data_IF_222608206277
#
_entry.id   IF_222608206277
#
_cell.length_a   1.000
_cell.length_b   1.000
_cell.length_c   1.000
_cell.angle_alpha   90.00
_cell.angle_beta   90.00
_cell.angle_gamma   90.00
#
_symmetry.space_group_name_H-M   'P 1'
#
loop_
_entity.id
_entity.type
_entity.pdbx_description
1 polymer ?
#
# COMPACT_ATOMS: atom_id res chain seq x y z
N UNK A 1 -15.93 3.43 -24.36
CA UNK A 1 -15.57 3.66 -23.06
C UNK A 1 -14.28 2.07 -22.22
N UNK A 2 -13.32 3.42 -22.29
CA UNK A 2 -12.40 3.05 -21.54
C UNK A 2 -12.80 2.45 -19.75
N UNK A 3 -12.79 1.59 -19.26
CA UNK A 3 -13.28 1.44 -17.89
C UNK A 3 -11.54 1.34 -17.25
N UNK A 4 -11.41 3.09 -16.44
CA UNK A 4 -10.59 2.67 -15.61
C UNK A 4 -10.21 1.42 -14.92
N UNK A 5 -9.62 0.57 -14.53
CA UNK A 5 -9.56 -0.46 -13.28
C UNK A 5 -9.65 0.55 -12.19
N UNK A 6 -10.07 0.30 -11.55
CA UNK A 6 -9.86 0.52 -9.88
C UNK A 6 -8.76 -0.48 -9.79
N UNK A 7 -7.38 -0.07 -9.73
CA UNK A 7 -6.27 -1.21 -9.09
C UNK A 7 -6.14 -1.01 -7.92
N UNK A 8 -6.27 -1.97 -7.15
CA UNK A 8 -6.00 -2.14 -6.01
C UNK A 8 -6.97 -2.07 -5.00
N UNK A 9 -7.94 -3.36 -5.01
CA UNK A 9 -8.13 -4.45 -4.15
C UNK A 9 -7.27 -5.06 -3.25
N UNK A 10 -6.69 -4.68 -2.42
CA UNK A 10 -5.72 -5.13 -1.24
C UNK A 10 -7.10 -6.62 -0.84
N UNK A 11 -6.78 -7.96 -1.11
CA UNK A 11 -7.62 -8.90 -1.22
C UNK A 11 -6.99 -9.32 0.53
N UNK A 12 -7.40 -8.46 1.64
CA UNK A 12 -7.12 -9.51 2.57
C UNK A 12 -8.22 -10.82 3.55
N UNK A 13 -7.34 -12.02 2.91
CA UNK A 13 -7.86 -13.22 3.49
C UNK A 13 -7.77 -13.61 5.36
N UNK A 14 -9.18 -13.31 5.69
CA UNK A 14 -9.25 -13.61 7.50
C UNK A 14 -8.77 -14.94 7.49
N UNK A 15 -7.90 -15.14 8.54
CA UNK A 15 -7.74 -16.42 9.26
C UNK A 15 -7.84 -15.84 10.88
N UNK A 16 -8.44 -16.38 12.15
CA UNK A 16 -8.44 -16.24 13.11
C UNK A 16 -7.72 -17.62 14.26
N UNK A 17 -7.10 -16.90 14.92
CA UNK A 17 -6.47 -17.80 15.87
C UNK A 17 -5.67 -16.92 16.20
N UNK A 18 -5.59 -16.43 17.89
CA UNK A 18 -6.15 -17.45 19.13
C UNK A 18 -5.11 -17.17 19.53
N UNK A 19 -5.10 -16.70 21.07
CA UNK A 19 -4.90 -17.11 22.50
C UNK A 19 -3.29 -16.93 23.09
N UNK A 20 -3.34 -16.04 24.21
CA UNK A 20 -2.66 -16.53 25.59
C UNK A 20 -1.24 -16.48 25.47
N UNK A 21 -0.17 -15.72 26.64
CA UNK A 21 -0.72 -15.23 27.84
C UNK A 21 0.86 -15.90 28.96
N UNK A 22 1.43 -15.05 29.75
CA UNK A 22 2.57 -15.09 30.72
C UNK A 22 3.69 -14.43 31.36
N UNK A 23 3.78 -14.12 32.33
CA UNK A 23 4.14 -12.95 32.91
C UNK A 23 5.63 -13.05 33.57
N UNK A 24 6.40 -11.41 33.69
CA UNK A 24 7.26 -11.35 35.11
C UNK A 24 8.62 -11.93 35.18
N UNK A 25 9.64 -11.35 34.69
CA UNK A 25 11.03 -11.66 35.48
C UNK A 25 11.99 -10.50 35.44
N UNK A 26 12.32 -9.45 36.67
CA UNK A 26 12.81 -8.64 37.21
C UNK A 26 14.72 -8.67 37.11
N UNK A 27 15.55 -7.99 37.16
CA UNK A 27 16.73 -7.83 37.11
C UNK A 27 16.98 -6.51 36.59
N UNK A 28 17.31 -5.53 37.98
CA UNK A 28 18.01 -4.54 36.62
C UNK A 28 19.68 -4.08 37.56
N UNK A 29 19.90 -3.80 36.34
CA UNK A 29 21.22 -3.34 35.72
C UNK A 29 21.28 -2.39 35.20
N UNK A 30 22.13 -1.06 35.01
CA UNK A 30 21.29 0.19 34.22
C UNK A 30 22.53 -0.14 32.94
N UNK A 31 21.74 -0.90 32.08
CA UNK A 31 22.09 -1.29 30.42
C UNK A 31 22.14 0.48 30.16
N UNK A 32 23.01 0.76 29.35
CA UNK A 32 23.65 1.78 28.34
C UNK A 32 21.63 2.09 28.12
N UNK A 33 21.23 3.45 27.69
CA UNK A 33 20.16 3.70 27.05
C UNK A 33 20.20 3.10 25.77
N UNK A 34 19.64 2.29 25.53
CA UNK A 34 19.35 1.24 24.22
C UNK A 34 18.93 2.62 23.03
N UNK A 35 19.95 2.76 22.76
CA UNK A 35 20.38 3.54 21.28
C UNK A 35 18.47 3.18 20.90
N UNK A 36 18.05 4.12 20.06
CA UNK A 36 16.18 3.98 19.69
C UNK A 36 16.74 2.78 18.65
N UNK A 37 16.33 1.23 18.65
CA UNK A 37 16.29 0.63 17.17
C UNK A 37 15.20 1.09 16.52
N UNK A 38 15.64 1.72 15.76
CA UNK A 38 15.17 1.66 14.67
C UNK A 38 14.17 0.82 14.50
N UNK A 39 12.65 0.54 14.31
CA UNK A 39 11.53 -0.61 14.18
C UNK A 39 11.77 -1.08 13.15
N UNK A 40 11.13 -2.33 12.77
CA UNK A 40 11.57 -3.05 11.51
C UNK A 40 10.90 -2.52 10.42
N UNK A 41 9.53 -1.77 10.21
CA UNK A 41 9.45 -0.93 9.12
C UNK A 41 10.09 0.41 8.63
N UNK A 42 10.73 0.90 9.58
CA UNK A 42 10.99 2.25 9.46
C UNK A 42 11.99 2.25 7.86
N UNK A 43 12.88 1.25 7.75
CA UNK A 43 13.17 0.94 6.38
C UNK A 43 12.22 1.12 5.42
N UNK A 44 11.34 1.05 5.10
CA UNK A 44 10.45 1.28 3.94
C UNK A 44 9.82 2.93 4.06
N UNK A 45 10.44 3.83 4.98
CA UNK A 45 9.78 5.05 4.69
C UNK A 45 10.55 5.75 3.73
N UNK A 46 9.97 6.51 2.67
CA UNK A 46 9.56 7.13 1.42
C UNK A 46 8.30 7.30 0.34
N UNK A 47 8.59 7.92 -0.31
CA UNK A 47 7.97 7.92 -1.74
C UNK A 47 8.05 6.92 -2.37
N UNK A 48 7.30 6.36 -3.06
CA UNK A 48 7.18 4.70 -4.07
C UNK A 48 6.34 4.66 -4.86
N UNK A 49 6.61 4.67 -6.04
CA UNK A 49 6.18 5.01 -7.44
C UNK A 49 5.74 3.80 -8.00
N UNK A 50 4.69 3.41 -8.52
CA UNK A 50 4.05 2.65 -9.48
C UNK A 50 4.40 2.55 -10.76
N UNK A 51 4.71 2.06 -12.05
CA UNK A 51 4.83 1.59 -12.45
C UNK A 51 3.58 2.53 -13.60
N UNK A 52 3.40 3.19 -14.67
CA UNK A 52 2.56 3.95 -15.28
C UNK A 52 1.53 3.15 -15.36
N UNK A 53 0.14 3.43 -15.38
CA UNK A 53 -0.91 1.96 -16.11
C UNK A 53 -1.76 3.07 -16.77
N UNK A 54 -2.09 2.70 -18.06
CA UNK A 54 -2.49 3.35 -19.06
C UNK A 54 -2.25 5.53 -18.66
N UNK A 55 -2.91 6.19 -18.32
CA UNK A 55 -2.74 6.96 -18.20
C UNK A 55 -2.73 7.64 -16.46
N UNK A 56 -2.26 7.07 -15.58
CA UNK A 56 -2.21 6.85 -14.25
C UNK A 56 -0.98 6.49 -13.97
N UNK A 57 -0.75 6.85 -12.42
CA UNK A 57 0.52 6.65 -11.82
C UNK A 57 0.59 6.88 -10.44
N UNK A 58 0.77 6.28 -9.61
CA UNK A 58 0.03 6.16 -7.96
C UNK A 58 1.32 6.33 -7.36
N UNK A 59 1.42 7.10 -6.59
CA UNK A 59 2.89 7.02 -5.12
C UNK A 59 1.88 7.10 -4.33
N UNK A 60 2.58 6.08 -3.42
CA UNK A 60 2.55 5.44 -2.07
C UNK A 60 3.57 6.70 -1.13
N UNK A 61 2.97 6.94 -0.52
CA UNK A 61 4.20 7.95 0.81
C UNK A 61 3.52 7.09 1.91
N UNK A 62 5.04 6.61 2.58
CA UNK A 62 5.12 5.88 3.59
C UNK A 62 6.12 6.76 4.82
N UNK A 63 4.89 6.79 6.17
CA UNK A 63 6.07 7.09 7.21
C UNK A 63 5.74 6.43 8.17
N UNK A 64 6.90 5.92 9.13
CA UNK A 64 7.41 5.44 10.29
C UNK A 64 6.31 5.84 11.36
N UNK A 65 5.79 5.09 12.20
CA UNK A 65 5.35 5.40 13.53
C UNK A 65 5.64 4.51 14.38
N UNK A 66 5.44 4.89 16.19
CA UNK A 66 5.46 4.30 17.21
C UNK A 66 6.93 3.34 16.90
N UNK A 67 7.99 4.41 16.67
CA UNK A 67 9.22 3.97 16.88
C UNK A 67 9.71 3.21 15.66
N UNK A 68 8.81 3.35 14.92
CA UNK A 68 8.82 1.83 13.24
C UNK A 68 8.60 0.90 13.63
N UNK A 69 7.39 0.68 14.52
CA UNK A 69 6.52 -0.64 14.39
C UNK A 69 5.17 -0.44 13.92
N UNK A 70 5.28 0.95 13.34
CA UNK A 70 3.86 1.34 12.64
C UNK A 70 4.39 2.07 10.84
N UNK A 71 3.65 1.96 9.89
CA UNK A 71 3.98 2.71 8.60
C UNK A 71 2.58 2.94 8.15
N UNK A 72 2.59 4.51 8.25
CA UNK A 72 1.22 5.34 7.51
C UNK A 72 1.69 5.58 6.17
N UNK A 73 0.63 4.74 5.39
CA UNK A 73 0.67 4.96 4.12
C UNK A 73 -0.65 6.01 3.30
N UNK A 74 -0.10 7.28 2.70
CA UNK A 74 -0.89 8.02 2.03
C UNK A 74 -0.58 7.48 0.85
N UNK A 75 -1.95 7.45 -0.18
CA UNK A 75 -2.30 7.35 -1.80
C UNK A 75 -2.32 8.50 -2.63
N UNK A 76 -1.80 8.60 -3.63
CA UNK A 76 -1.86 9.88 -4.86
C UNK A 76 -1.26 9.15 -5.98
N UNK A 77 -3.20 9.40 -6.87
CA UNK A 77 -3.04 9.07 -7.88
C UNK A 77 -3.07 10.15 -8.68
N UNK A 78 -1.79 10.44 -9.94
CA UNK A 78 -1.85 11.39 -10.83
C UNK A 78 -2.45 11.07 -12.35
N UNK A 79 -3.22 11.66 -12.92
CA UNK A 79 -3.81 11.59 -13.86
C UNK A 79 -2.76 11.98 -15.26
N UNK A 80 -2.36 11.90 -15.95
CA UNK A 80 -1.88 12.71 -17.42
C UNK A 80 -2.73 12.57 -18.57
N UNK A 81 -2.42 13.48 -18.86
CA UNK A 81 -2.81 14.11 -20.59
C UNK A 81 -3.29 12.95 -21.18
N UNK A 82 -1.91 12.65 -21.62
CA UNK A 82 -1.52 11.10 -22.54
C UNK A 82 -1.24 9.86 -21.85
N UNK A 83 -1.44 9.05 -22.72
CA UNK A 83 -0.99 7.46 -22.32
C UNK A 83 0.69 7.09 -22.12
N UNK A 84 0.85 6.30 -21.08
CA UNK A 84 2.41 6.68 -20.70
C UNK A 84 2.50 7.01 -19.97
N UNK A 85 1.51 7.61 -19.33
CA UNK A 85 1.96 9.13 -17.68
C UNK A 85 3.13 10.21 -18.22
N UNK A 86 2.42 10.67 -19.65
CA UNK A 86 2.84 11.24 -20.53
C UNK A 86 2.07 12.73 -20.25
N UNK A 87 2.97 14.09 -20.81
CA UNK A 87 2.64 15.31 -20.76
C UNK A 87 1.89 16.07 -19.37
N UNK A 88 1.19 16.77 -19.97
CA UNK A 88 0.64 17.41 -18.19
C UNK A 88 -0.21 17.08 -17.39
N UNK A 89 -0.18 16.74 -16.24
CA UNK A 89 -1.32 16.15 -14.84
C UNK A 89 -2.67 17.14 -14.97
N UNK A 90 -3.10 16.16 -15.24
CA UNK A 90 -4.59 17.07 -15.70
C UNK A 90 -5.89 17.00 -14.48
N UNK A 91 -5.27 15.67 -13.59
CA UNK A 91 -6.29 15.60 -12.35
C UNK A 91 -5.51 14.79 -11.44
N UNK A 92 -5.70 14.91 -9.98
CA UNK A 92 -4.82 14.31 -9.18
C UNK A 92 -5.74 13.58 -8.08
N UNK A 93 -5.70 12.44 -7.64
CA UNK A 93 -6.47 11.80 -6.75
C UNK A 93 -5.70 11.57 -5.41
N UNK A 94 -5.75 12.15 -4.52
CA UNK A 94 -5.49 11.95 -2.75
C UNK A 94 -6.58 11.49 -1.82
N UNK A 95 -6.04 11.03 -0.56
CA UNK A 95 -6.91 10.78 0.65
C UNK A 95 -6.67 12.11 1.88
N UNK A 96 -7.90 12.12 2.88
CA UNK A 96 -7.40 13.10 3.70
C UNK A 96 -6.94 12.95 4.83
N UNK A 97 -5.79 11.56 4.54
CA UNK A 97 -4.56 10.92 5.96
C UNK A 97 -3.90 9.93 5.31
N UNK A 98 -3.68 9.45 6.32
CA UNK A 98 -2.77 7.69 6.06
C UNK A 98 -4.40 7.25 5.45
N UNK A 99 -4.66 6.55 4.82
CA UNK A 99 -5.42 5.47 4.02
C UNK A 99 -5.42 3.99 4.56
N UNK A 100 -4.44 4.03 5.16
CA UNK A 100 -3.79 2.44 5.74
C UNK A 100 -2.59 2.35 6.51
N UNK A 101 -2.72 2.22 7.69
CA UNK A 101 -1.73 1.62 9.12
C UNK A 101 -1.64 0.10 9.04
N UNK A 102 0.01 0.17 8.45
CA UNK A 102 0.72 -1.29 9.10
C UNK A 102 1.45 -1.14 9.97
N UNK A 103 0.87 -2.48 10.77
CA UNK A 103 1.18 -2.45 12.53
C UNK A 103 2.35 -4.10 11.99
N UNK A 104 3.25 -3.80 13.14
CA UNK A 104 4.45 -4.95 12.60
C UNK A 104 3.89 -5.63 13.74
N UNK A 105 4.28 -7.03 13.03
CA UNK A 105 3.59 -8.48 13.53
C UNK A 105 5.10 -9.18 13.53
N UNK A 106 5.82 -9.52 12.59
CA UNK A 106 6.99 -10.16 12.73
C UNK A 106 7.53 -10.17 11.54
N UNK A 107 8.87 -10.24 11.62
CA UNK A 107 9.66 -11.04 10.15
C UNK A 107 9.47 -12.57 9.63
N UNK A 108 9.04 -12.66 8.35
CA UNK A 108 8.86 -14.24 8.37
C UNK A 108 10.73 -14.23 7.52
N UNK A 109 11.33 -15.11 7.90
CA UNK A 109 12.58 -15.68 7.57
C UNK A 109 12.67 -16.74 6.30
N UNK A 110 13.37 -16.40 5.58
CA UNK A 110 13.61 -16.82 4.78
C UNK A 110 12.37 -17.64 3.71
N UNK A 111 11.20 -16.54 3.34
CA UNK A 111 9.60 -16.76 3.25
C UNK A 111 9.89 -16.57 1.79
N UNK A 112 9.00 -17.72 0.93
CA UNK A 112 8.85 -18.02 -0.53
C UNK A 112 8.01 -16.81 -1.14
N UNK A 113 8.58 -16.08 -2.12
CA UNK A 113 8.59 -15.12 -2.91
C UNK A 113 7.62 -15.54 -4.39
N UNK A 114 6.59 -16.01 -4.80
CA UNK A 114 6.27 -16.05 -5.79
C UNK A 114 6.39 -14.51 -6.78
N UNK A 115 6.84 -14.81 -7.98
CA UNK A 115 6.92 -13.58 -8.62
C UNK A 115 6.06 -14.08 -10.10
N UNK A 116 5.67 -12.89 -11.00
CA UNK A 116 5.03 -13.10 -12.47
C UNK A 116 6.27 -13.67 -13.05
N UNK A 117 4.95 -14.52 -13.66
CA UNK A 117 5.91 -15.96 -14.93
C UNK A 117 6.63 -17.05 -13.80
N UNK A 118 6.14 -17.29 -12.91
CA UNK A 118 6.58 -18.97 -11.76
C UNK A 118 7.68 -19.03 -11.23
N UNK A 119 8.63 -17.57 -11.63
CA UNK A 119 9.67 -17.65 -10.68
C UNK A 119 9.63 -17.48 -9.50
N UNK A 120 10.71 -18.46 -8.57
CA UNK A 120 10.42 -17.68 -7.08
C UNK A 120 11.66 -17.36 -6.23
N UNK A 121 11.97 -16.38 -5.50
CA UNK A 121 12.99 -16.04 -4.78
C UNK A 121 12.76 -16.37 -2.98
N UNK A 122 13.56 -16.11 -2.65
CA UNK A 122 13.78 -16.43 -1.12
C UNK A 122 14.09 -15.12 -0.45
N UNK A 123 13.23 -14.65 0.51
CA UNK A 123 13.54 -13.29 1.13
C UNK A 123 13.12 -13.20 3.02
N UNK A 124 13.78 -11.97 2.98
CA UNK A 124 12.99 -11.98 4.74
C UNK A 124 11.84 -11.00 4.71
N UNK A 125 10.80 -11.57 4.61
CA UNK A 125 9.12 -10.13 4.42
C UNK A 125 8.93 -9.85 5.74
N UNK A 126 8.42 -8.83 6.07
CA UNK A 126 7.79 -8.16 7.35
C UNK A 126 7.00 -7.91 7.18
N UNK A 127 5.84 -8.80 8.28
CA UNK A 127 4.25 -9.08 8.15
C UNK A 127 3.99 -8.03 9.43
N UNK A 128 2.59 -7.11 8.90
CA UNK A 128 1.85 -6.61 9.66
C UNK A 128 0.42 -6.65 9.65
N UNK A 129 -0.35 -6.22 10.58
CA UNK A 129 -1.89 -5.90 10.35
C UNK A 129 -2.13 -4.84 10.05
N UNK A 130 -3.18 -4.86 8.64
CA UNK A 130 -3.31 -3.39 7.98
C UNK A 130 -4.62 -3.20 8.50
N UNK A 131 -5.16 -1.61 8.96
CA UNK A 131 -6.23 -1.28 8.93
C UNK A 131 -6.48 0.07 7.99
N UNK A 132 -7.06 0.06 7.37
CA UNK A 132 -7.64 1.40 6.32
C UNK A 132 -9.06 1.69 7.28
N UNK A 133 -9.38 3.02 7.24
CA UNK A 133 -9.65 3.83 8.02
C UNK A 133 -10.79 4.86 7.57
N UNK A 134 -11.52 4.07 5.79
CA UNK A 134 -12.68 4.93 5.15
C UNK A 134 -12.31 6.27 4.89
N UNK A 135 -11.02 6.53 4.22
CA UNK A 135 -10.84 7.65 3.59
C UNK A 135 -11.47 7.64 2.32
N UNK A 136 -11.83 8.79 1.86
CA UNK A 136 -12.62 8.96 0.72
C UNK A 136 -12.00 9.82 -0.10
N UNK A 137 -11.38 9.57 -1.67
CA UNK A 137 -11.09 10.27 -2.41
C UNK A 137 -11.25 11.89 -2.65
N UNK A 138 -10.38 12.25 -2.56
CA UNK A 138 -10.75 14.26 -2.90
C UNK A 138 -10.11 13.86 -4.34
N UNK A 139 -10.89 14.35 -5.34
CA UNK A 139 -10.05 14.75 -6.84
C UNK A 139 -10.12 15.69 -7.23
N UNK A 140 -9.20 16.29 -7.99
CA UNK A 140 -8.86 17.82 -8.24
C UNK A 140 -7.89 18.05 -9.70
N UNK A 141 -8.09 19.30 -10.27
CA UNK A 141 -8.03 19.51 -11.35
C UNK A 141 -7.98 19.99 -12.90
N UNK A 142 -7.79 20.54 -14.22
CA UNK A 142 -8.35 20.81 -14.88
C UNK A 142 -9.26 20.55 -15.77
N UNK A 143 -8.60 18.90 -15.82
CA UNK A 143 -9.00 18.27 -16.96
C UNK A 143 -10.13 16.84 -16.07
N UNK A 144 -10.62 17.77 -15.00
CA UNK A 144 -11.16 17.03 -14.11
C UNK A 144 -12.80 17.46 -14.02
N UNK A 145 -13.91 16.45 -13.92
CA UNK A 145 -15.53 17.41 -13.01
C UNK A 145 -16.02 15.74 -13.30
N UNK A 146 -16.98 16.47 -11.69
CA UNK A 146 -17.83 15.68 -11.38
C UNK A 146 -19.44 15.45 -11.42
N UNK A 147 -19.89 14.68 -10.87
CA UNK A 147 -21.20 14.74 -11.06
C UNK A 147 -21.98 13.59 -10.11
N UNK A 148 -22.73 13.55 -9.33
CA UNK A 148 -23.57 12.84 -8.57
C UNK A 148 -24.67 11.32 -9.16
N UNK A 149 -24.48 10.63 -9.14
CA UNK A 149 -25.21 9.00 -9.96
C UNK A 149 -25.06 7.97 -8.68
N UNK A 150 -26.84 8.25 -8.61
CA UNK A 150 -27.36 7.27 -7.54
C UNK A 150 -26.54 7.59 -6.36
N UNK A 151 -26.28 9.03 -5.63
CA UNK A 151 -25.93 9.18 -4.57
C UNK A 151 -24.35 8.95 -4.52
N UNK A 152 -23.30 8.22 -5.85
CA UNK A 152 -22.05 8.28 -5.63
C UNK A 152 -21.77 9.63 -6.29
N UNK A 153 -20.55 9.74 -6.14
CA UNK A 153 -19.29 11.04 -6.74
C UNK A 153 -18.84 9.78 -8.37
N UNK A 154 -19.53 10.40 -9.57
CA UNK A 154 -18.82 9.65 -10.68
C UNK A 154 -17.95 11.11 -11.23
N UNK A 155 -16.76 10.63 -11.15
CA UNK A 155 -15.51 11.99 -12.19
C UNK A 155 -15.30 11.21 -13.44
N UNK A 156 -15.48 12.13 -14.35
CA UNK A 156 -15.58 12.55 -15.40
C UNK A 156 -13.53 12.96 -15.77
N UNK A 157 -12.87 12.07 -16.69
CA UNK A 157 -11.81 12.95 -16.60
C UNK A 157 -11.26 13.06 -18.18
N UNK A 158 -11.27 14.00 -18.72
CA UNK A 158 -10.52 14.60 -20.06
C UNK A 158 -9.26 14.25 -20.76
N UNK A 159 -9.20 13.16 -20.97
CA UNK A 159 -7.69 12.94 -21.69
C UNK A 159 -7.29 13.23 -23.09
N UNK A 160 -6.41 13.43 -23.35
CA UNK A 160 -6.06 13.76 -25.10
C UNK A 160 -6.82 12.99 -26.37
N UNK A 161 -7.12 12.02 -26.02
CA UNK A 161 -7.47 10.99 -27.04
C UNK A 161 -9.61 11.04 -26.47
N UNK A 162 -9.96 11.62 -25.51
CA UNK A 162 -11.19 11.16 -24.94
C UNK A 162 -11.38 11.29 -23.46
N UNK A 163 -12.70 10.72 -23.22
CA UNK A 163 -12.75 10.69 -21.74
C UNK A 163 -13.27 9.47 -21.59
N UNK A 164 -12.52 9.02 -19.85
CA UNK A 164 -12.95 8.20 -19.34
C UNK A 164 -14.22 8.56 -18.06
N UNK A 165 -14.68 7.68 -16.96
CA UNK A 165 -15.45 7.87 -15.96
C UNK A 165 -14.96 6.77 -15.12
N UNK A 166 -14.85 7.49 -13.80
CA UNK A 166 -14.29 6.79 -12.43
C UNK A 166 -15.37 6.73 -11.02
N UNK A 167 -15.04 5.91 -10.31
CA UNK A 167 -15.75 6.32 -9.24
C UNK A 167 -14.59 5.46 -8.27
N UNK A 168 -14.25 6.44 -7.05
CA UNK A 168 -13.75 5.82 -5.68
C UNK A 168 -14.30 5.72 -4.87
N UNK A 169 -14.68 4.33 -4.53
CA UNK A 169 -14.49 3.84 -3.15
C UNK A 169 -14.27 4.18 -1.86
N UNK A 170 -14.40 4.19 -0.83
CA UNK A 170 -13.64 5.05 0.36
C UNK A 170 -13.02 3.32 0.92
N UNK A 171 -11.43 3.51 1.26
CA UNK A 171 -10.65 2.69 1.32
C UNK A 171 -10.83 2.18 2.50
N UNK A 172 -11.57 0.61 3.11
CA UNK A 172 -12.27 0.43 4.30
C UNK A 172 -11.64 -1.20 4.46
N UNK A 173 -11.31 -1.29 5.89
CA UNK A 173 -11.22 -3.04 6.45
C UNK A 173 -10.06 -3.37 7.00
N UNK A 174 -10.20 -4.35 7.41
CA UNK A 174 -8.52 -4.63 8.04
C UNK A 174 -8.24 -6.06 7.20
N UNK A 175 -6.94 -6.39 7.25
CA UNK A 175 -5.86 -7.43 7.16
C UNK A 175 -4.69 -7.72 7.41
N UNK A 176 -3.83 -8.69 6.73
CA UNK A 176 -2.41 -8.38 6.37
C UNK A 176 -1.95 -7.86 5.33
N UNK A 177 -1.21 -7.68 5.86
CA UNK A 177 -0.10 -6.76 4.68
C UNK A 177 1.46 -7.44 4.78
N UNK A 178 2.35 -7.43 3.73
CA UNK A 178 3.46 -8.08 3.59
C UNK A 178 4.15 -7.06 2.84
N UNK A 179 5.93 -6.95 3.53
CA UNK A 179 6.58 -5.67 2.43
C UNK A 179 7.82 -6.00 2.40
N UNK A 180 8.79 -6.19 1.35
CA UNK A 180 10.13 -6.65 1.43
C UNK A 180 10.91 -5.48 0.60
N UNK A 181 12.06 -5.23 0.61
CA UNK A 181 12.78 -4.26 -0.04
C UNK A 181 13.91 -5.41 -0.56
N UNK A 182 13.76 -4.87 -1.98
CA UNK A 182 15.09 -5.57 -2.95
C UNK A 182 15.17 -5.01 -3.93
N UNK A 183 16.74 -4.89 -4.29
CA UNK A 183 17.44 -4.38 -5.27
C UNK A 183 16.97 -2.77 -5.33
N UNK A 184 16.83 -2.35 -3.87
CA UNK A 184 16.00 -0.60 -3.85
C UNK A 184 14.70 -0.66 -4.29
N UNK A 185 14.01 -1.46 -4.61
CA UNK A 185 12.67 -1.69 -5.50
C UNK A 185 11.43 -2.13 -3.93
N UNK A 186 10.64 -1.55 -3.48
CA UNK A 186 9.66 -1.85 -2.45
C UNK A 186 8.74 -2.77 -3.10
N UNK A 187 8.07 -3.82 -2.79
CA UNK A 187 7.51 -4.74 -2.68
C UNK A 187 6.38 -5.15 -1.79
N UNK A 188 5.13 -4.61 -2.37
CA UNK A 188 4.12 -5.82 -1.36
C UNK A 188 3.82 -6.49 -2.21
N UNK A 189 2.90 -7.38 -1.24
CA UNK A 189 3.17 -9.26 -1.35
C UNK A 189 1.87 -9.54 -0.32
N UNK A 190 1.08 -10.16 -1.00
CA UNK A 190 0.24 -11.29 -0.63
C UNK A 190 0.25 -12.40 0.01
N UNK A 191 -0.39 -12.55 1.52
CA UNK A 191 -0.19 -14.31 1.52
C UNK A 191 -0.51 -15.51 0.58
N UNK A 192 0.37 -16.84 0.32
CA UNK A 192 -0.17 -17.53 -0.54
C UNK A 192 0.33 -18.85 0.25
N UNK A 193 -1.31 -19.50 0.60
CA UNK A 193 -1.13 -20.69 0.94
C UNK A 193 -1.42 -20.41 2.30
N UNK A 194 -1.67 -21.79 3.44
CA UNK A 194 -2.49 -21.12 4.77
C UNK A 194 -0.90 -21.17 5.45
N UNK A 195 0.63 -21.43 5.21
CA UNK A 195 1.73 -21.85 6.33
C UNK A 195 2.02 -20.96 6.60
N UNK A 196 1.79 -18.95 6.02
CA UNK A 196 2.39 -17.93 6.50
C UNK A 196 3.34 -17.33 5.96
N UNK A 197 4.14 -18.55 5.22
CA UNK A 197 5.63 -18.70 5.04
C UNK A 197 5.83 -18.14 3.70
N UNK A 198 4.80 -18.40 2.27
CA UNK A 198 4.98 -18.10 0.61
C UNK A 198 4.14 -17.21 0.97
N UNK A 199 4.46 -16.17 -0.34
CA UNK A 199 3.84 -14.94 -0.47
C UNK A 199 3.60 -15.39 -2.32
N UNK A 200 2.91 -14.24 -2.40
CA UNK A 200 2.64 -13.72 -4.31
C UNK A 200 2.90 -12.18 -3.81
N UNK A 201 3.99 -12.05 -5.23
CA UNK A 201 4.65 -10.53 -5.70
C UNK A 201 2.92 -9.47 -6.09
N UNK A 202 2.33 -8.89 -5.10
CA UNK A 202 1.29 -8.00 -5.87
C UNK A 202 1.75 -6.45 -6.49
N UNK A 203 2.83 -5.78 -6.14
CA UNK A 203 3.19 -4.62 -7.07
C UNK A 203 4.57 -4.80 -6.72
N UNK A 204 5.56 -3.98 -7.51
CA UNK A 204 6.75 -3.06 -7.93
C UNK A 204 6.83 -2.21 -7.78
N UNK A 205 7.44 -0.99 -6.44
CA UNK A 205 7.46 0.35 -6.45
C UNK A 205 8.79 0.68 -6.21
N UNK A 206 9.13 2.01 -7.32
CA UNK A 206 10.46 2.57 -6.93
C UNK A 206 10.80 3.69 -6.53
N UNK A 207 11.72 4.04 -5.77
CA UNK A 207 11.94 5.52 -5.20
C UNK A 207 11.87 6.63 -6.81
#
# INVERSE_FOLDING_TARGET
>A
MYRIPACLALATVLTACGGGGGIAGSGSTPLPDPTPSAGPLKKYEGAWIAPCEAHSRETTSMVSANNGNSLQLNLKTDFYANIGCTGVIIATATYSGPVITLNFTSTVKNASVKLAGAETVTADVDVGGTVAAGQTAIVSGTGVTSRIVNGKTVWTFAFSEGSAEAQFEPITGTGTGALLLRNGELWTLTTSGASGTAFNLENRLTR
#
